data_IF_672796431026
#
_entry.id   IF_672796431026
#
_cell.length_a   1.000
_cell.length_b   1.000
_cell.length_c   1.000
_cell.angle_alpha   90.00
_cell.angle_beta   90.00
_cell.angle_gamma   90.00
#
_symmetry.space_group_name_H-M   'P 1'
#
loop_
_entity.id
_entity.type
_entity.pdbx_description
1 polymer ?
#
# COMPACT_ATOMS: atom_id res chain seq x y z
N UNK A 1 6.88 19.34 -22.88
CA UNK A 1 6.49 18.21 -22.82
C UNK A 1 6.01 17.89 -21.80
N UNK A 2 5.13 17.86 -21.04
CA UNK A 2 5.20 17.63 -19.35
C UNK A 2 5.17 16.08 -19.66
N UNK A 3 5.75 15.01 -18.48
CA UNK A 3 5.55 13.95 -18.73
C UNK A 3 4.21 13.03 -18.12
N UNK A 4 3.36 13.40 -18.45
CA UNK A 4 2.08 13.83 -17.89
C UNK A 4 1.28 12.99 -19.16
N UNK A 5 1.75 12.30 -20.08
CA UNK A 5 1.24 11.35 -20.93
C UNK A 5 1.37 10.34 -21.26
N UNK A 6 1.81 9.76 -20.06
CA UNK A 6 2.12 8.02 -20.62
C UNK A 6 1.26 7.15 -19.38
N UNK A 7 1.01 7.93 -18.05
CA UNK A 7 -0.05 7.18 -17.19
C UNK A 7 -1.47 7.21 -17.87
N UNK A 8 -1.58 6.09 -17.98
CA UNK A 8 -2.90 4.90 -18.52
C UNK A 8 -4.24 5.36 -17.61
N UNK A 9 -5.00 6.13 -17.81
CA UNK A 9 -5.73 6.89 -17.01
C UNK A 9 -6.98 5.48 -16.87
N UNK A 10 -7.51 4.72 -17.32
CA UNK A 10 -8.24 3.73 -16.89
C UNK A 10 -7.11 2.43 -16.08
N UNK A 11 -6.07 2.62 -15.92
CA UNK A 11 -5.53 1.59 -15.20
C UNK A 11 -5.19 2.39 -13.52
N UNK A 12 -4.77 3.48 -13.44
CA UNK A 12 -5.18 4.35 -11.85
C UNK A 12 -6.49 4.22 -11.27
N UNK A 13 -7.29 4.38 -12.02
CA UNK A 13 -9.21 3.87 -11.98
C UNK A 13 -9.44 2.75 -11.45
N UNK A 14 -8.61 1.36 -12.10
CA UNK A 14 -8.54 0.33 -11.78
C UNK A 14 -7.74 0.16 -10.57
N UNK A 15 -6.54 0.23 -10.36
CA UNK A 15 -5.95 0.24 -9.40
C UNK A 15 -6.02 1.33 -7.48
N UNK A 16 -7.04 2.15 -7.92
CA UNK A 16 -7.70 3.05 -7.24
C UNK A 16 -9.02 2.39 -6.59
N UNK A 17 -9.61 1.86 -7.42
CA UNK A 17 -11.02 0.65 -6.75
C UNK A 17 -10.32 -0.36 -6.07
N UNK A 18 -8.99 -1.19 -6.41
CA UNK A 18 -8.40 -2.11 -6.00
C UNK A 18 -7.83 -1.74 -4.47
N UNK A 19 -7.31 -0.86 -4.55
CA UNK A 19 -7.30 0.19 -3.44
C UNK A 19 -8.09 0.10 -2.53
N UNK A 20 -9.24 0.75 -2.64
CA UNK A 20 -10.33 0.89 -2.04
C UNK A 20 -10.97 -0.38 -1.01
N UNK A 21 -10.65 -1.27 -1.94
CA UNK A 21 -11.84 -2.43 -1.57
C UNK A 21 -10.49 -2.97 -0.95
N UNK A 22 -9.40 -3.06 -0.98
CA UNK A 22 -8.18 -3.76 -0.04
C UNK A 22 -8.30 -3.03 1.09
N UNK A 23 -8.52 -1.92 1.31
CA UNK A 23 -8.94 -1.16 2.62
C UNK A 23 -10.01 -1.52 3.41
N UNK A 24 -10.71 -2.37 2.46
CA UNK A 24 -12.30 -2.42 3.01
C UNK A 24 -13.45 -0.83 3.19
N UNK A 25 -12.41 -0.33 1.98
CA UNK A 25 -13.79 1.08 1.94
C UNK A 25 -14.70 0.93 0.43
N UNK A 26 -15.66 0.98 0.38
CA UNK A 26 -16.57 1.13 -0.21
C UNK A 26 -16.07 1.61 -1.66
N UNK A 27 -15.65 1.34 -2.77
CA UNK A 27 -15.74 1.82 -4.04
C UNK A 27 -16.83 2.79 -4.37
N UNK A 28 -16.88 4.30 -4.27
CA UNK A 28 -17.89 5.02 -5.06
C UNK A 28 -17.42 6.19 -5.58
N UNK A 29 -18.03 6.84 -6.79
CA UNK A 29 -17.43 7.75 -7.77
C UNK A 29 -16.19 9.16 -6.61
N UNK A 30 -17.22 9.38 -5.54
CA UNK A 30 -17.14 10.48 -4.90
C UNK A 30 -15.54 10.23 -3.89
N UNK A 31 -15.10 9.31 -3.46
CA UNK A 31 -14.18 8.44 -2.79
C UNK A 31 -12.79 8.27 -4.10
N UNK A 32 -12.94 7.62 -5.42
CA UNK A 32 -12.10 8.01 -6.95
C UNK A 32 -12.22 9.35 -6.61
N UNK A 33 -12.94 10.50 -6.69
CA UNK A 33 -12.94 11.35 -7.14
C UNK A 33 -11.39 12.36 -5.86
N UNK A 34 -11.92 12.28 -4.98
CA UNK A 34 -10.89 12.60 -3.63
C UNK A 34 -9.72 11.92 -3.64
N UNK A 35 -9.72 10.62 -3.97
CA UNK A 35 -7.76 9.82 -3.73
C UNK A 35 -7.38 10.55 -5.58
N UNK A 36 -7.87 10.74 -6.47
CA UNK A 36 -7.21 10.81 -7.61
C UNK A 36 -7.05 12.89 -7.98
N UNK A 37 -7.84 13.43 -7.19
CA UNK A 37 -7.86 14.69 -7.21
C UNK A 37 -8.76 15.28 -8.22
N UNK A 38 -9.94 14.65 -8.75
CA UNK A 38 -10.57 14.88 -9.88
C UNK A 38 -11.89 15.18 -9.49
N UNK A 39 -12.27 15.82 -10.93
CA UNK A 39 -13.90 16.91 -10.55
C UNK A 39 -14.42 15.13 -10.65
N UNK A 40 -15.60 15.75 -9.79
CA UNK A 40 -16.59 14.63 -9.58
C UNK A 40 -17.40 14.58 -11.38
N UNK A 41 -17.28 14.96 -12.33
CA UNK A 41 -17.59 14.99 -13.55
C UNK A 41 -16.84 14.46 -14.51
N UNK A 42 -15.55 14.38 -14.25
CA UNK A 42 -14.31 14.01 -14.82
C UNK A 42 -14.31 12.31 -14.60
N UNK A 43 -15.09 11.80 -13.15
CA UNK A 43 -14.85 10.87 -12.63
C UNK A 43 -16.00 10.18 -13.02
N UNK A 44 -17.08 10.83 -13.67
CA UNK A 44 -18.27 10.38 -14.08
C UNK A 44 -18.20 9.64 -15.44
N UNK A 45 -17.66 10.80 -16.20
CA UNK A 45 -17.90 10.27 -17.56
C UNK A 45 -16.37 9.22 -17.82
N UNK A 46 -15.27 9.00 -17.29
CA UNK A 46 -14.40 8.24 -16.84
C UNK A 46 -15.04 6.68 -16.40
N UNK A 47 -15.62 6.52 -15.65
CA UNK A 47 -16.33 5.92 -14.82
C UNK A 47 -17.40 4.68 -16.05
N UNK A 48 -18.04 5.81 -16.85
CA UNK A 48 -18.95 5.18 -18.29
C UNK A 48 -18.69 4.76 -19.21
N UNK A 49 -17.12 5.48 -19.21
CA UNK A 49 -16.58 4.38 -20.08
C UNK A 49 -15.88 3.50 -19.71
N UNK A 50 -15.75 2.89 -18.76
CA UNK A 50 -14.95 1.86 -18.24
C UNK A 50 -16.40 0.98 -18.19
N UNK A 51 -17.66 0.71 -17.55
CA UNK A 51 -18.81 0.36 -17.74
C UNK A 51 -18.98 -0.27 -19.10
N UNK A 52 -19.02 0.42 -20.54
CA UNK A 52 -19.25 0.46 -21.39
C UNK A 52 -17.97 -0.48 -22.10
N UNK A 53 -17.17 -0.40 -21.84
CA UNK A 53 -15.61 -0.78 -22.03
C UNK A 53 -15.79 -2.54 -21.44
N UNK A 54 -16.10 -2.61 -20.44
CA UNK A 54 -16.82 -4.03 -19.32
C UNK A 54 -15.68 -4.16 -18.26
N UNK A 55 -14.97 -3.13 -17.59
CA UNK A 55 -14.25 -3.51 -17.00
C UNK A 55 -14.89 -2.96 -15.78
N UNK A 56 -15.97 -2.54 -15.28
CA UNK A 56 -16.39 -2.54 -14.26
C UNK A 56 -18.71 -2.39 -14.62
N UNK A 57 -18.59 -2.61 -13.13
CA UNK A 57 -20.22 -2.00 -13.03
C UNK A 57 -20.90 -1.67 -12.12
N UNK A 58 -21.80 -1.13 -12.34
CA UNK A 58 -22.25 -0.08 -10.85
C UNK A 58 -23.32 -1.37 -9.91
N UNK A 59 -22.92 -1.75 -9.05
CA UNK A 59 -23.93 -2.55 -7.68
C UNK A 59 -24.90 -1.52 -7.31
N UNK A 60 -25.21 -2.05 -6.52
CA UNK A 60 -26.37 -1.83 -5.52
C UNK A 60 -25.60 -0.51 -4.79
N UNK A 61 -26.59 0.96 -4.46
CA UNK A 61 -25.61 1.78 -3.72
C UNK A 61 -25.03 2.59 -4.76
N UNK A 62 -24.69 2.25 -5.55
CA UNK A 62 -23.97 3.31 -6.19
C UNK A 62 -22.32 2.71 -6.63
N UNK A 63 -22.27 1.31 -5.55
CA UNK A 63 -21.02 1.21 -5.95
C UNK A 63 -20.53 0.80 -7.23
N UNK A 64 -19.41 0.95 -7.34
CA UNK A 64 -18.47 0.26 -8.29
C UNK A 64 -17.54 -1.01 -8.11
N UNK A 65 -17.74 -1.76 -8.94
CA UNK A 65 -17.47 -3.24 -8.45
C UNK A 65 -16.73 -3.86 -9.74
N UNK A 66 -15.07 -3.78 -9.74
CA UNK A 66 -14.66 -4.34 -11.20
C UNK A 66 -15.32 -5.54 -11.58
N UNK A 67 -15.33 -6.07 -12.88
CA UNK A 67 -15.67 -7.18 -13.73
C UNK A 67 -14.66 -8.03 -13.46
N UNK A 68 -14.38 -9.23 -13.95
CA UNK A 68 -13.48 -10.34 -13.94
C UNK A 68 -11.95 -9.55 -14.62
N UNK A 69 -12.57 -8.98 -15.95
CA UNK A 69 -11.63 -8.76 -16.37
C UNK A 69 -11.13 -7.36 -16.02
N UNK A 70 -11.63 -6.88 -15.33
CA UNK A 70 -11.44 -4.95 -14.91
C UNK A 70 -10.56 -5.85 -13.41
N UNK A 71 -11.15 -6.79 -12.92
CA UNK A 71 -10.16 -7.01 -11.50
C UNK A 71 -8.85 -7.93 -11.96
N UNK A 72 -8.67 -8.68 -13.27
CA UNK A 72 -7.19 -9.35 -13.60
C UNK A 72 -6.34 -8.02 -14.05
N UNK A 73 -7.16 -7.17 -14.97
CA UNK A 73 -6.16 -5.52 -15.32
C UNK A 73 -5.59 -5.30 -13.90
N UNK A 74 -6.79 -4.90 -12.99
CA UNK A 74 -5.97 -4.24 -11.69
C UNK A 74 -5.44 -5.05 -10.96
N UNK A 75 -5.42 -6.15 -10.75
CA UNK A 75 -4.04 -6.84 -9.95
C UNK A 75 -2.98 -6.98 -10.80
N UNK A 76 -2.92 -6.87 -12.20
CA UNK A 76 -1.62 -6.34 -13.22
C UNK A 76 -0.75 -5.46 -12.86
N UNK A 77 -1.92 -4.21 -12.82
CA UNK A 77 -0.83 -3.00 -12.25
C UNK A 77 -0.44 -2.97 -10.81
N UNK A 78 -1.35 -3.33 -9.98
CA UNK A 78 -0.66 -2.99 -8.59
C UNK A 78 0.28 -4.81 -8.14
N UNK A 79 0.21 -5.14 -8.98
CA UNK A 79 1.78 -6.39 -8.84
C UNK A 79 2.74 -5.65 -9.73
N UNK A 80 2.96 -4.91 -10.82
CA UNK A 80 3.93 -4.18 -11.17
C UNK A 80 4.32 -3.22 -10.18
N UNK A 81 3.00 -2.56 -9.87
CA UNK A 81 3.67 -1.34 -8.42
C UNK A 81 4.36 -1.78 -7.31
N UNK A 82 3.89 -3.03 -6.70
CA UNK A 82 4.63 -3.64 -5.68
C UNK A 82 5.96 -3.89 -5.81
N UNK A 83 6.13 -4.41 -7.31
CA UNK A 83 7.45 -5.20 -7.78
C UNK A 83 8.78 -4.52 -7.94
N UNK A 84 7.78 -2.90 -8.64
CA UNK A 84 8.66 -2.06 -8.81
C UNK A 84 9.20 -1.28 -7.37
N UNK A 85 8.46 -1.07 -6.52
CA UNK A 85 8.93 -0.88 -4.84
C UNK A 85 10.00 -1.72 -4.38
N UNK A 86 10.11 -3.11 -4.57
CA UNK A 86 10.66 -4.05 -3.83
C UNK A 86 12.12 -4.00 -4.84
N UNK A 87 12.36 -3.62 -6.45
CA UNK A 87 13.24 -3.18 -7.17
C UNK A 87 13.86 -2.19 -6.66
N UNK A 88 12.91 -0.94 -6.53
CA UNK A 88 13.41 0.29 -5.84
C UNK A 88 14.39 0.33 -4.66
N UNK A 89 13.43 -0.50 -3.93
CA UNK A 89 14.31 -0.53 -2.76
C UNK A 89 15.50 -1.05 -2.07
N UNK A 90 15.30 -2.36 -2.77
CA UNK A 90 16.29 -3.55 -2.14
C UNK A 90 17.55 -3.63 -3.42
N UNK A 91 17.67 -3.09 -4.85
CA UNK A 91 18.10 -3.26 -5.52
C UNK A 91 18.94 -1.53 -6.37
N UNK A 92 17.75 -1.03 -6.43
CA UNK A 92 18.31 0.62 -6.55
C UNK A 92 18.86 1.56 -5.46
N UNK A 93 18.07 1.11 -4.60
CA UNK A 93 18.15 1.49 -2.80
C UNK A 93 17.86 3.26 -2.91
N UNK A 94 16.40 3.80 -3.41
CA UNK A 94 15.75 4.82 -3.18
C UNK A 94 15.74 4.63 -2.26
N UNK A 95 15.47 5.52 -1.00
CA UNK A 95 14.66 5.89 0.39
C UNK A 95 13.57 5.45 -0.19
N UNK A 96 13.25 4.40 1.49
CA UNK A 96 11.97 3.78 1.33
C UNK A 96 10.44 4.03 1.57
N UNK A 97 10.63 5.74 1.66
CA UNK A 97 9.56 7.03 1.82
C UNK A 97 9.44 7.14 0.36
N UNK A 98 10.21 7.70 -0.79
CA UNK A 98 10.30 7.64 -1.72
C UNK A 98 9.50 6.84 -3.24
N UNK A 99 9.79 5.39 -2.79
CA UNK A 99 9.75 4.17 -3.59
C UNK A 99 8.30 4.33 -4.50
N UNK A 100 7.27 4.65 -3.81
CA UNK A 100 5.90 4.39 -3.82
C UNK A 100 5.68 5.50 -5.49
N UNK A 101 5.85 6.59 -5.08
CA UNK A 101 6.03 8.03 -6.31
C UNK A 101 6.64 7.66 -7.71
N UNK A 102 7.48 6.53 -7.62
CA UNK A 102 8.74 6.25 -8.49
C UNK A 102 7.47 4.71 -9.13
N UNK A 103 7.25 3.84 -8.33
CA UNK A 103 6.74 2.85 -8.52
C UNK A 103 5.64 2.99 -9.48
N UNK A 104 4.59 4.15 -8.81
CA UNK A 104 3.27 5.07 -9.95
C UNK A 104 3.62 5.29 -10.89
N UNK A 105 5.11 5.43 -11.14
CA UNK A 105 5.43 5.92 -12.82
C UNK A 105 5.72 4.70 -13.46
N UNK A 106 6.60 3.65 -13.38
CA UNK A 106 7.26 2.63 -13.71
C UNK A 106 5.71 1.43 -13.92
N UNK A 107 4.62 1.38 -13.22
CA UNK A 107 3.96 0.17 -13.29
C UNK A 107 2.80 0.37 -14.80
N UNK A 108 2.97 1.11 -15.14
CA UNK A 108 2.19 1.50 -16.46
C UNK A 108 3.37 0.98 -18.00
N UNK A 109 4.49 1.04 -17.79
CA UNK A 109 5.44 0.86 -18.77
C UNK A 109 6.02 -0.17 -19.11
N UNK A 110 5.94 -1.43 -17.93
CA UNK A 110 6.98 -2.39 -17.45
C UNK A 110 6.02 -3.36 -18.32
N UNK A 111 6.79 -4.13 -19.00
CA UNK A 111 6.70 -5.62 -19.69
C UNK A 111 6.41 -6.69 -18.74
N UNK A 112 5.15 -7.41 -18.91
CA UNK A 112 5.25 -8.71 -18.44
C UNK A 112 6.65 -9.71 -18.45
N UNK A 113 7.37 -9.53 -19.12
CA UNK A 113 8.83 -10.16 -19.66
C UNK A 113 9.87 -9.45 -18.57
N UNK A 114 9.86 -8.17 -18.20
CA UNK A 114 10.61 -7.55 -17.18
C UNK A 114 10.05 -7.77 -15.75
N UNK A 115 8.64 -7.88 -15.71
CA UNK A 115 8.18 -8.04 -14.61
C UNK A 115 8.57 -9.29 -13.61
N UNK A 116 8.54 -10.66 -14.82
CA UNK A 116 8.98 -11.93 -14.55
C UNK A 116 10.34 -11.78 -13.96
N UNK A 117 11.21 -10.96 -15.07
CA UNK A 117 12.72 -11.02 -14.45
C UNK A 117 13.02 -10.22 -12.67
N UNK A 118 12.03 -9.15 -12.87
CA UNK A 118 12.20 -8.40 -11.94
C UNK A 118 12.01 -9.51 -10.51
N UNK A 119 10.78 -10.20 -10.29
CA UNK A 119 10.48 -11.18 -9.68
C UNK A 119 11.15 -12.33 -8.95
N UNK A 120 11.80 -13.32 -9.96
CA UNK A 120 13.31 -13.84 -9.51
C UNK A 120 14.31 -13.28 -9.32
N UNK A 121 14.71 -11.81 -9.47
CA UNK A 121 15.97 -11.58 -9.01
C UNK A 121 15.62 -10.86 -7.73
N UNK A 122 14.12 -10.69 -6.90
CA UNK A 122 14.46 -10.47 -5.86
C UNK A 122 13.95 -11.26 -4.94
N UNK A 123 14.29 -12.40 -5.58
CA UNK A 123 13.60 -14.39 -4.68
C UNK A 123 12.28 -14.23 -4.19
N UNK A 124 11.74 -13.54 -5.16
CA UNK A 124 9.96 -14.39 -5.28
C UNK A 124 9.62 -13.64 -3.75
N UNK A 125 9.49 -12.17 -3.90
CA UNK A 125 8.96 -11.57 -2.67
C UNK A 125 7.22 -11.49 -3.02
N UNK A 126 6.76 -11.87 -1.84
CA UNK A 126 5.08 -12.42 -1.54
C UNK A 126 4.70 -10.85 -1.05
N UNK A 127 5.07 -9.90 -0.53
CA UNK A 127 5.09 -8.39 -0.16
C UNK A 127 6.53 -7.28 -0.34
N UNK A 128 5.11 -5.81 -0.80
CA UNK A 128 6.38 -5.10 -1.35
C UNK A 128 7.03 -4.37 0.03
N UNK A 129 7.60 -3.22 0.19
CA UNK A 129 8.53 -2.83 1.15
C UNK A 129 7.70 -1.78 2.17
N UNK A 130 6.26 -1.91 2.04
CA UNK A 130 5.38 -1.09 2.94
C UNK A 130 4.41 -1.96 3.40
N UNK A 131 4.29 -3.30 3.61
CA UNK A 131 3.89 -4.90 3.75
C UNK A 131 2.58 -4.86 2.78
N UNK A 132 2.44 -3.99 1.94
CA UNK A 132 1.20 -5.03 0.97
C UNK A 132 1.47 -6.38 0.06
N UNK A 133 0.75 -7.09 -0.03
CA UNK A 133 0.94 -8.20 -0.50
C UNK A 133 0.41 -8.27 -1.91
N UNK A 134 1.40 -8.73 -2.66
CA UNK A 134 1.87 -8.63 -4.18
C UNK A 134 1.13 -9.71 -4.85
N UNK A 135 -0.67 -8.91 -5.09
CA UNK A 135 -1.39 -10.03 -5.94
C UNK A 135 -1.05 -10.63 -7.47
N UNK A 136 -1.90 -11.67 -7.27
CA UNK A 136 -1.33 -12.47 -8.75
C UNK A 136 -0.05 -12.97 -8.80
N UNK A 137 0.76 -12.98 -8.35
CA UNK A 137 2.27 -13.86 -8.45
C UNK A 137 1.88 -15.04 -9.29
N UNK A 138 0.44 -15.95 -8.83
CA UNK A 138 0.57 -17.17 -9.74
C UNK A 138 0.54 -17.30 -11.13
N UNK A 139 0.24 -15.91 -11.86
CA UNK A 139 0.17 -15.95 -13.31
C UNK A 139 1.58 -16.13 -13.57
N UNK A 140 2.48 -15.05 -12.91
CA UNK A 140 3.99 -15.00 -12.84
C UNK A 140 4.76 -16.31 -13.10
N UNK A 141 4.24 -17.25 -12.74
CA UNK A 141 4.93 -18.77 -12.22
C UNK A 141 4.14 -20.00 -12.92
N UNK A 142 4.75 -20.63 -14.04
CA UNK A 142 3.95 -21.39 -14.94
C UNK A 142 3.75 -22.19 -14.15
N UNK A 143 2.95 -23.04 -13.81
CA UNK A 143 2.50 -24.50 -13.08
C UNK A 143 2.87 -24.57 -11.73
N UNK A 144 3.44 -23.25 -10.97
CA UNK A 144 3.93 -23.67 -9.99
C UNK A 144 2.78 -22.71 -8.99
N UNK A 145 2.32 -23.49 -7.71
CA UNK A 145 1.58 -22.50 -7.02
C UNK A 145 1.99 -21.69 -6.55
N UNK A 146 2.05 -20.54 -6.37
CA UNK A 146 2.57 -19.19 -5.93
C UNK A 146 1.91 -19.77 -4.34
N UNK A 147 3.09 -19.68 -3.11
CA UNK A 147 2.82 -19.88 -2.02
C UNK A 147 1.45 -18.46 -1.45
N UNK A 148 0.34 -18.85 -1.43
CA UNK A 148 -0.83 -18.40 -1.05
C UNK A 148 -0.27 -17.81 0.47
N UNK A 149 -0.13 -16.01 0.27
CA UNK A 149 0.13 -15.12 1.35
C UNK A 149 -0.58 -15.50 1.64
N UNK A 150 -0.87 -16.12 3.42
CA UNK A 150 -2.28 -15.91 4.09
C UNK A 150 -2.29 -14.40 4.62
N UNK A 151 -3.22 -14.02 4.04
CA UNK A 151 -3.43 -12.41 5.12
C UNK A 151 -3.39 -13.03 6.47
N UNK A 152 -2.81 -12.29 6.90
CA UNK A 152 -2.77 -12.32 8.85
C UNK A 152 -3.65 -11.58 9.08
N UNK A 153 -4.41 -11.69 10.34
CA UNK A 153 -5.17 -10.60 10.68
C UNK A 153 -4.70 -9.88 10.68
N UNK A 154 -4.93 -8.82 10.08
CA UNK A 154 -4.57 -7.25 11.00
C UNK A 154 -5.55 -6.88 10.56
N UNK A 155 -5.84 -5.38 11.59
CA UNK A 155 -6.62 -3.90 11.51
C UNK A 155 -5.86 -2.58 12.02
N UNK A 156 -6.66 -1.51 10.91
CA UNK A 156 -6.10 -0.16 11.40
C UNK A 156 -5.76 -0.01 12.78
N UNK A 157 -4.66 0.75 12.88
CA UNK A 157 -4.28 1.27 14.48
C UNK A 157 -5.21 1.65 15.17
N UNK A 158 -6.46 2.43 14.57
CA UNK A 158 -7.72 3.14 15.23
C UNK A 158 -8.61 2.41 15.70
N UNK A 159 -8.89 0.92 15.23
CA UNK A 159 -9.04 -0.39 15.99
C UNK A 159 -9.18 -0.87 16.76
N UNK A 160 -7.30 -0.54 16.49
CA UNK A 160 -6.54 -1.29 17.52
C UNK A 160 -6.49 -1.27 18.85
N UNK A 161 -6.98 0.02 18.81
CA UNK A 161 -6.69 1.20 20.21
C UNK A 161 -8.12 1.43 21.11
N UNK A 162 -9.21 1.03 19.96
CA UNK A 162 -10.68 1.83 19.73
C UNK A 162 -11.37 1.12 21.62
N UNK A 163 -11.26 -0.55 21.72
CA UNK A 163 -11.60 -0.74 22.73
C UNK A 163 -10.40 -0.66 23.66
N UNK A 164 -9.16 -0.47 23.75
CA UNK A 164 -8.48 -0.59 24.79
C UNK A 164 -8.55 0.48 26.20
N UNK A 165 -8.25 -0.16 27.63
CA UNK A 165 -8.22 0.02 28.61
C UNK A 165 -6.72 1.05 28.84
N UNK A 166 -5.60 0.30 28.45
CA UNK A 166 -4.30 0.92 28.10
C UNK A 166 -3.66 1.00 26.81
N UNK A 167 -1.88 0.61 26.58
CA UNK A 167 -1.31 0.68 25.70
C UNK A 167 -1.63 -0.69 25.19
N UNK A 168 -1.13 -0.67 23.82
CA UNK A 168 -1.65 -1.98 23.24
C UNK A 168 -0.16 -2.24 22.12
N UNK A 169 0.12 -3.62 22.64
CA UNK A 169 1.61 -3.89 21.83
C UNK A 169 0.90 -4.53 20.35
N UNK A 170 1.49 -4.45 19.42
CA UNK A 170 1.49 -4.53 18.08
C UNK A 170 2.85 -4.86 17.13
N UNK A 171 2.09 -5.40 16.51
CA UNK A 171 3.55 -5.37 15.03
C UNK A 171 2.68 -4.89 13.78
N UNK A 172 3.60 -3.52 13.16
CA UNK A 172 3.13 -3.11 12.37
C UNK A 172 3.03 -4.12 10.96
N UNK A 173 2.15 -4.28 10.13
CA UNK A 173 2.22 -5.16 9.22
C UNK A 173 2.50 -4.74 7.73
N UNK A 174 1.40 -3.72 7.70
CA UNK A 174 1.28 -2.57 5.94
C UNK A 174 0.64 -1.68 6.08
N UNK A 175 1.32 -0.79 5.74
CA UNK A 175 1.18 0.68 5.28
C UNK A 175 0.15 1.01 4.12
N UNK A 176 -1.07 1.46 4.03
CA UNK A 176 -1.52 1.33 2.21
C UNK A 176 -1.13 2.51 1.54
N UNK A 177 -1.73 2.52 0.19
CA UNK A 177 -0.83 3.28 -1.05
C UNK A 177 -1.35 4.88 -0.49
N UNK A 178 -2.28 4.81 -0.31
CA UNK A 178 -3.28 6.36 0.00
C UNK A 178 -2.08 6.91 0.87
N UNK A 179 -1.63 6.51 1.50
CA UNK A 179 -0.97 7.91 2.58
C UNK A 179 0.48 7.80 1.87
N UNK A 180 1.21 6.71 0.96
CA UNK A 180 2.77 6.97 0.73
C UNK A 180 2.72 7.52 -0.32
N UNK A 181 1.96 8.32 -0.62
CA UNK A 181 1.79 9.44 -1.57
C UNK A 181 2.74 10.99 -1.16
N UNK A 182 2.18 10.75 0.43
CA UNK A 182 2.98 11.94 1.04
C UNK A 182 4.22 11.87 1.86
N UNK A 183 5.08 12.47 0.94
CA UNK A 183 6.71 11.95 1.55
C UNK A 183 7.00 12.33 2.79
N UNK A 184 6.14 13.46 3.26
CA UNK A 184 6.82 14.26 4.42
C UNK A 184 6.29 13.39 5.82
N UNK A 185 4.70 12.80 5.36
CA UNK A 185 4.41 11.92 6.38
C UNK A 185 5.02 10.65 6.14
N UNK A 186 5.79 9.80 4.84
CA UNK A 186 6.24 8.99 5.17
C UNK A 186 7.38 8.92 5.92
N UNK A 187 8.26 9.87 5.82
CA UNK A 187 9.47 10.34 6.62
C UNK A 187 9.43 10.24 7.82
N UNK A 188 7.96 11.13 8.32
CA UNK A 188 7.32 10.71 9.89
C UNK A 188 7.59 9.54 10.44
N UNK A 189 6.91 8.62 9.80
CA UNK A 189 6.35 6.96 9.77
C UNK A 189 7.72 6.50 10.04
N UNK A 190 8.92 6.60 8.99
CA UNK A 190 10.26 6.28 9.35
C UNK A 190 10.91 6.70 10.35
N UNK A 191 11.13 7.89 10.51
CA UNK A 191 11.48 8.39 11.89
C UNK A 191 11.02 8.27 13.29
N UNK A 192 9.89 7.47 13.03
CA UNK A 192 8.85 7.13 14.37
C UNK A 192 9.22 6.06 14.58
N UNK A 193 9.93 5.37 13.52
CA UNK A 193 10.10 3.43 13.83
C UNK A 193 8.83 3.00 13.50
N UNK A 194 7.85 3.56 12.98
CA UNK A 194 6.70 2.89 12.33
C UNK A 194 6.63 2.24 10.61
N UNK A 195 6.95 1.26 10.60
CA UNK A 195 6.88 0.26 9.45
C UNK A 195 7.17 -0.91 9.23
N UNK A 196 6.68 -1.79 8.37
CA UNK A 196 6.51 -3.32 8.61
C UNK A 196 6.87 -4.00 9.17
N UNK A 197 6.88 -4.75 10.21
CA UNK A 197 7.81 -5.76 11.09
C UNK A 197 8.30 -5.31 12.15
N UNK A 198 7.49 -3.69 12.36
CA UNK A 198 8.83 -3.11 13.85
C UNK A 198 7.54 -3.46 14.80
N UNK A 199 7.80 -3.66 15.89
CA UNK A 199 7.04 -3.90 17.19
C UNK A 199 6.64 -2.27 17.55
N UNK A 200 5.04 -2.02 17.98
CA UNK A 200 4.85 -0.71 18.27
C UNK A 200 4.11 -0.51 19.42
N UNK A 201 4.20 0.26 20.23
CA UNK A 201 3.07 -0.10 21.66
C UNK A 201 2.39 1.51 21.00
N UNK A 202 0.47 0.93 21.60
CA UNK A 202 -0.15 2.40 20.86
C UNK A 202 -0.85 2.37 21.76
N UNK A 203 -1.51 4.29 22.01
CA UNK A 203 -1.73 4.57 22.88
C UNK A 203 -3.15 5.44 22.43
N UNK A 204 -4.66 4.99 22.88
CA UNK A 204 -5.38 6.02 22.63
C UNK A 204 -5.34 7.68 22.99
N UNK A 205 -5.53 8.80 21.85
CA UNK A 205 -5.47 9.96 22.20
C UNK A 205 -6.26 11.06 21.90
N UNK A 206 -7.20 12.14 21.87
CA UNK A 206 -8.13 12.69 21.19
C UNK A 206 -7.48 13.02 19.92
N UNK A 207 -8.67 12.57 18.91
CA UNK A 207 -8.46 12.53 17.63
C UNK A 207 -7.42 11.82 16.93
N UNK A 208 -6.64 10.42 17.55
CA UNK A 208 -5.67 9.73 16.86
C UNK A 208 -5.34 8.56 17.61
N UNK A 209 -4.15 8.48 17.61
CA UNK A 209 -3.59 7.28 17.99
C UNK A 209 -1.54 7.69 18.07
N UNK A 210 -1.47 7.36 19.40
CA UNK A 210 0.17 8.02 20.06
C UNK A 210 0.82 6.84 20.00
N UNK A 211 1.73 6.53 18.77
CA UNK A 211 2.52 5.24 18.41
C UNK A 211 3.97 5.97 19.16
N UNK A 212 4.38 4.61 20.17
CA UNK A 212 5.61 4.49 20.80
C UNK A 212 6.64 3.66 19.40
N UNK A 213 7.34 3.83 18.65
CA UNK A 213 8.38 3.40 18.34
C UNK A 213 8.98 2.31 19.10
N UNK A 214 9.28 0.85 18.77
CA UNK A 214 9.78 -0.04 18.82
C UNK A 214 10.88 -0.44 18.11
N UNK A 215 11.92 -1.34 18.71
CA UNK A 215 12.98 -2.48 17.84
C UNK A 215 12.25 -2.90 16.86
N UNK A 216 13.27 -3.35 16.19
CA UNK A 216 12.92 -4.34 14.96
C UNK A 216 12.43 -5.93 15.74
N UNK A 217 11.55 -6.22 15.03
CA UNK A 217 11.33 -7.52 15.47
C UNK A 217 11.96 -9.00 15.07
N UNK A 218 12.31 -9.34 15.31
CA UNK A 218 12.92 -10.58 14.98
C UNK A 218 14.17 -10.74 13.89
N UNK A 219 15.58 -10.44 14.22
CA UNK A 219 16.29 -10.09 12.88
C UNK A 219 17.15 -11.32 13.14
N UNK A 220 17.04 -11.58 11.09
CA UNK A 220 18.68 -11.84 11.22
C UNK A 220 19.20 -10.20 9.97
N UNK A 221 19.64 -9.58 10.50
CA UNK A 221 19.98 -7.80 10.46
C UNK A 221 20.54 -7.88 8.86
N UNK A 222 19.45 -7.05 7.77
CA UNK A 222 20.25 -6.38 7.13
C UNK A 222 20.50 -4.83 7.75
N UNK A 223 21.87 -4.88 7.84
CA UNK A 223 22.72 -4.13 8.50
C UNK A 223 23.02 -2.90 7.90
N UNK A 224 22.31 -2.38 6.97
CA UNK A 224 22.56 -0.96 6.34
C UNK A 224 21.58 0.23 6.51
N UNK A 225 21.27 0.06 7.52
CA UNK A 225 20.50 1.63 8.25
C UNK A 225 21.51 1.61 9.44
N UNK A 226 22.24 3.00 8.26
CA UNK A 226 23.19 3.40 9.03
C UNK A 226 23.07 5.08 9.59
N UNK A 227 21.55 5.04 9.61
CA UNK A 227 21.24 6.79 10.02
C UNK A 227 20.95 6.28 11.80
N UNK A 228 21.32 5.08 12.35
CA UNK A 228 20.69 5.09 13.72
C UNK A 228 22.34 5.68 14.18
N UNK A 229 22.21 7.44 14.20
CA UNK A 229 22.89 7.64 15.56
C UNK A 229 22.12 7.27 17.34
N UNK A 230 23.28 6.50 17.74
CA UNK A 230 22.93 5.61 19.10
C UNK A 230 21.78 5.06 19.45
N UNK A 231 21.33 4.14 19.65
CA UNK A 231 20.42 3.96 20.82
C UNK A 231 19.56 4.46 21.31
N UNK A 232 18.95 5.45 20.53
CA UNK A 232 18.21 6.35 21.34
C UNK A 232 16.94 5.70 21.45
N UNK A 233 15.85 6.15 22.27
CA UNK A 233 14.43 6.22 22.66
C UNK A 233 14.02 7.02 21.54
N UNK A 234 12.76 6.40 20.22
CA UNK A 234 12.35 6.85 19.34
C UNK A 234 10.79 7.74 19.97
N UNK A 235 11.38 9.24 19.61
CA UNK A 235 10.22 10.28 20.17
C UNK A 235 8.80 9.69 19.77
N UNK A 236 8.15 9.67 20.37
CA UNK A 236 6.62 8.97 20.36
C UNK A 236 6.09 10.22 19.26
N UNK A 237 5.37 9.26 18.20
CA UNK A 237 4.83 10.19 17.18
C UNK A 237 2.97 10.00 17.80
N UNK A 238 2.42 11.67 17.36
CA UNK A 238 0.27 10.99 17.75
C UNK A 238 0.64 11.57 16.04
N UNK A 239 -0.56 10.37 15.43
CA UNK A 239 -1.10 9.92 14.32
C UNK A 239 -2.54 10.62 14.60
N UNK A 240 -3.05 11.30 13.43
CA UNK A 240 -4.48 11.78 13.64
C UNK A 240 -4.82 10.49 13.24
N UNK A 241 -6.27 10.34 13.44
CA UNK A 241 -7.16 9.16 13.04
C UNK A 241 -7.35 8.79 11.54
N UNK A 242 -7.42 9.74 10.74
CA UNK A 242 -6.97 9.42 9.20
C UNK A 242 -5.97 9.34 8.90
N UNK A 243 -4.89 9.26 9.15
CA UNK A 243 -3.73 8.68 9.23
C UNK A 243 -3.49 7.30 9.73
N UNK A 244 -3.34 7.21 11.31
CA UNK A 244 -3.77 6.11 11.74
C UNK A 244 -4.49 5.15 10.84
N UNK A 245 -5.80 5.34 10.87
CA UNK A 245 -6.73 4.45 9.72
C UNK A 245 -5.65 3.20 8.65
N UNK A 246 -4.67 3.78 8.26
CA UNK A 246 -4.10 4.02 6.66
C UNK A 246 -2.56 2.76 7.17
N UNK A 247 -2.07 2.40 8.66
CA UNK A 247 -1.31 2.02 9.23
C UNK A 247 -2.17 0.45 10.04
N UNK A 248 -1.74 -0.48 9.44
CA UNK A 248 -2.13 -1.73 9.67
C UNK A 248 -1.65 -2.29 10.83
N UNK A 249 -2.02 -3.44 11.98
CA UNK A 249 -1.53 -3.71 12.55
C UNK A 249 -1.94 -5.10 13.11
N UNK A 250 -1.08 -6.26 13.34
CA UNK A 250 -1.15 -7.15 14.04
C UNK A 250 -0.95 -7.57 15.80
N UNK A 251 -2.11 -7.60 16.08
CA UNK A 251 -1.80 -7.84 17.92
C UNK A 251 -1.00 -8.71 18.17
N UNK A 252 -0.34 -9.27 19.47
CA UNK A 252 0.25 -10.19 19.57
C UNK A 252 -0.33 -10.75 20.71
#
# INVERSE_FOLDING_TARGET
MTAQGLIDTTEMYLRTIFELEEEGVVPLRARIAERLSQSGPTVSQTVARMERDGLLHLAGDRQLALSDTGRMLATRVMRKHRLAECLLVSVIQLPWEEVHIEACRWEHVMSESVERRIYELLGRPDRCPHGNVIPGLDELVAGESAAGCQANPDEPMTDAVRDSAGDVRAIVTRITEHVQSDLVLMLKLKRAGIQPGREVLLGAVEGGVRVFGGTAYGADGDANDTDTDGAGVVAPADLPADVAAHVFVSRE
#
